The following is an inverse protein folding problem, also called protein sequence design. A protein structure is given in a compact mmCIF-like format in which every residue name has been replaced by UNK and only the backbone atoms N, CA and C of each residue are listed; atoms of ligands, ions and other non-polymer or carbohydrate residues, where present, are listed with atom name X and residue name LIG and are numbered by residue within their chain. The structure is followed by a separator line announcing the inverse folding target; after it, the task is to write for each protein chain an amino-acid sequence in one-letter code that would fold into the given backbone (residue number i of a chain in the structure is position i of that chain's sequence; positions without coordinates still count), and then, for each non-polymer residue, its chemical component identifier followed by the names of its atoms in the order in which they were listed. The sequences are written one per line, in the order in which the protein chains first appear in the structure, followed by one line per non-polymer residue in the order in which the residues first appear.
data_IF_853996327755
#
_entry.id   IF_853996327755
#
_cell.length_a   1.000
_cell.length_b   1.000
_cell.length_c   1.000
_cell.angle_alpha   90.00
_cell.angle_beta   90.00
_cell.angle_gamma   90.00
#
_symmetry.space_group_name_H-M   'P 1'
#
loop_
_entity.id
_entity.type
_entity.pdbx_description
1 polymer ?
#
# COMPACT_ATOMS: atom_id res chain seq x y z
N UNK A 1 24.50 4.30 -22.15
CA UNK A 1 23.66 3.59 -21.81
C UNK A 1 23.57 4.17 -20.09
N UNK A 2 22.00 4.54 -19.95
CA UNK A 2 22.03 4.98 -18.43
C UNK A 2 21.92 4.11 -17.69
N UNK A 3 22.67 4.72 -16.38
CA UNK A 3 22.25 3.99 -15.03
C UNK A 3 21.87 4.45 -14.13
N UNK A 4 20.66 4.21 -14.23
CA UNK A 4 20.21 5.07 -13.34
C UNK A 4 19.75 4.06 -11.64
N UNK A 5 20.28 5.43 -10.97
CA UNK A 5 20.13 4.71 -9.29
C UNK A 5 18.35 5.78 -8.69
N UNK A 6 17.61 4.90 -8.13
CA UNK A 6 16.32 5.29 -7.14
C UNK A 6 16.28 5.81 -5.57
N UNK A 7 15.88 6.51 -5.34
CA UNK A 7 15.49 7.19 -3.88
C UNK A 7 14.16 7.73 -3.51
N UNK A 8 13.72 7.18 -2.51
CA UNK A 8 12.28 7.17 -2.42
C UNK A 8 12.67 9.04 -1.05
N UNK A 9 12.56 9.74 -1.50
CA UNK A 9 12.16 11.31 -0.31
C UNK A 9 11.48 11.20 0.65
N UNK A 10 10.39 11.51 0.41
CA UNK A 10 9.56 11.68 0.79
C UNK A 10 8.08 10.53 0.61
N UNK A 11 6.98 10.99 1.34
CA UNK A 11 5.84 10.57 0.92
C UNK A 11 4.84 11.38 1.93
N UNK A 12 3.31 11.97 1.19
CA UNK A 12 2.82 12.80 1.32
C UNK A 12 1.41 12.60 0.84
N UNK A 13 0.19 12.75 1.59
CA UNK A 13 -1.12 12.64 1.09
C UNK A 13 -1.50 13.22 -0.38
N UNK A 14 -2.11 12.99 -0.91
CA UNK A 14 -2.30 13.78 -2.07
C UNK A 14 -3.61 15.03 -1.63
N UNK A 15 -3.76 16.03 -1.89
CA UNK A 15 -4.86 16.47 -1.14
C UNK A 15 -5.92 16.62 -2.32
N UNK A 16 -7.06 16.86 -1.98
CA UNK A 16 -8.54 16.75 -2.65
C UNK A 16 -8.25 15.60 -3.62
N UNK A 17 -7.82 14.65 -3.35
CA UNK A 17 -7.62 13.22 -4.81
C UNK A 17 -9.32 12.61 -4.32
N UNK A 18 -9.78 11.92 -5.45
CA UNK A 18 -11.12 11.28 -5.22
C UNK A 18 -10.90 10.11 -4.56
N UNK A 19 -10.07 9.44 -4.41
CA UNK A 19 -9.38 8.42 -3.85
C UNK A 19 -8.43 8.58 -2.61
N UNK A 20 -8.09 8.07 -1.49
CA UNK A 20 -7.29 7.93 -0.67
C UNK A 20 -5.99 7.84 -1.39
N UNK A 21 -5.05 8.55 -1.65
CA UNK A 21 -3.94 8.56 -2.84
C UNK A 21 -2.77 8.92 -1.78
N UNK A 22 -1.68 8.07 -2.18
CA UNK A 22 -0.18 8.75 -1.21
C UNK A 22 0.71 8.95 -1.93
N UNK A 23 1.47 9.96 -2.33
CA UNK A 23 2.79 10.80 -3.40
C UNK A 23 3.48 10.31 -2.65
N UNK A 24 4.41 9.64 -2.97
CA UNK A 24 6.11 8.92 -3.08
C UNK A 24 6.46 10.16 -3.94
N UNK A 25 7.54 11.04 -3.41
CA UNK A 25 8.84 11.66 -3.88
C UNK A 25 9.76 10.76 -4.29
N UNK A 26 9.73 10.47 -5.28
CA UNK A 26 10.57 9.77 -5.94
C UNK A 26 12.02 10.41 -6.79
N UNK A 27 13.07 10.30 -6.49
CA UNK A 27 14.92 10.63 -6.61
C UNK A 27 15.18 9.36 -7.54
N UNK A 28 15.30 10.25 -8.84
CA UNK A 28 15.88 9.53 -10.25
C UNK A 28 17.41 10.04 -10.61
N UNK A 29 18.22 9.57 -10.32
CA UNK A 29 19.77 9.85 -11.14
C UNK A 29 19.93 9.27 -12.05
N UNK A 30 20.52 10.02 -13.11
CA UNK A 30 21.85 8.87 -14.09
C UNK A 30 22.98 9.08 -13.76
N UNK A 31 23.44 7.78 -13.44
CA UNK A 31 25.47 7.84 -13.21
C UNK A 31 26.14 8.26 -14.33
N UNK A 32 25.53 8.15 -15.28
CA UNK A 32 26.05 8.67 -17.03
C UNK A 32 26.04 10.28 -17.07
N UNK A 33 27.18 10.59 -16.85
CA UNK A 33 27.00 12.18 -17.10
C UNK A 33 26.81 12.83 -18.58
N UNK A 34 25.96 14.09 -18.71
CA UNK A 34 25.57 14.29 -20.03
C UNK A 34 24.91 13.65 -21.14
N UNK A 35 24.32 12.60 -20.28
CA UNK A 35 23.55 11.53 -20.98
C UNK A 35 22.19 11.34 -21.30
N UNK A 36 20.89 12.18 -21.67
CA UNK A 36 19.87 12.61 -21.82
C UNK A 36 19.02 11.79 -22.01
N UNK A 37 18.29 11.25 -21.20
CA UNK A 37 16.66 10.53 -20.56
C UNK A 37 15.55 10.96 -21.55
N UNK A 38 15.20 10.51 -22.29
CA UNK A 38 14.04 10.96 -22.86
C UNK A 38 12.71 10.58 -22.03
N UNK A 39 12.39 9.72 -21.66
CA UNK A 39 11.13 8.82 -20.86
C UNK A 39 11.64 7.71 -20.07
N UNK A 40 11.11 7.19 -19.37
CA UNK A 40 10.98 6.39 -18.88
C UNK A 40 9.49 5.67 -18.76
N UNK A 41 9.26 4.49 -18.46
CA UNK A 41 7.87 3.74 -18.44
C UNK A 41 8.28 2.96 -17.40
N UNK A 42 8.32 3.52 -16.28
CA UNK A 42 8.75 2.88 -14.86
C UNK A 42 7.19 1.93 -14.60
N UNK A 43 7.77 0.67 -13.82
CA UNK A 43 7.22 -0.33 -13.20
C UNK A 43 7.39 0.09 -12.34
N UNK A 44 7.26 0.09 -10.95
CA UNK A 44 7.30 -0.32 -9.32
C UNK A 44 6.31 -1.30 -8.79
N UNK A 45 7.07 -2.00 -8.25
CA UNK A 45 6.18 -3.09 -7.49
C UNK A 45 6.97 -2.87 -6.12
N UNK A 46 5.99 -2.55 -5.16
CA UNK A 46 5.99 -1.81 -3.80
C UNK A 46 5.61 -3.36 -2.76
N UNK A 47 6.20 -3.47 -1.73
CA UNK A 47 6.32 -4.50 -0.52
C UNK A 47 6.59 -3.79 0.69
N UNK A 48 5.45 -4.39 1.48
CA UNK A 48 6.14 -4.49 3.06
C UNK A 48 7.15 -5.21 3.48
N UNK A 49 7.62 -4.86 3.47
CA UNK A 49 9.25 -5.80 4.61
C UNK A 49 8.50 -5.92 5.95
N UNK A 50 7.57 -6.88 6.16
CA UNK A 50 7.05 -6.83 7.72
C UNK A 50 8.53 -7.52 8.48
N UNK A 51 8.95 -8.54 8.20
CA UNK A 51 10.59 -8.38 8.43
C UNK A 51 10.90 -8.01 9.39
N UNK A 52 11.47 -6.60 8.90
CA UNK A 52 11.93 -5.42 9.60
C UNK A 52 11.46 -4.42 10.53
N UNK A 53 10.56 -4.66 10.69
CA UNK A 53 9.44 -4.37 11.88
C UNK A 53 9.69 -5.52 13.14
N UNK A 54 9.80 -4.47 14.46
CA UNK A 54 9.18 -5.11 15.57
C UNK A 54 7.69 -4.81 16.14
N UNK A 55 6.62 -6.16 16.61
CA UNK A 55 5.26 -6.14 16.34
C UNK A 55 5.06 -5.52 17.96
N UNK A 56 4.41 -4.55 18.63
CA UNK A 56 3.65 -5.13 20.46
C UNK A 56 2.88 -5.92 20.39
N UNK A 57 2.58 -6.62 21.83
CA UNK A 57 1.51 -7.78 21.81
C UNK A 57 -0.18 -6.83 21.21
N UNK A 58 -0.61 -6.23 20.91
CA UNK A 58 -1.66 -5.64 20.45
C UNK A 58 -1.44 -5.82 18.88
N UNK A 59 -0.45 -4.98 18.61
CA UNK A 59 -0.01 -5.44 17.00
C UNK A 59 -0.36 -7.15 16.35
N UNK A 60 0.55 -7.91 17.43
CA UNK A 60 0.87 -9.19 17.72
C UNK A 60 -0.51 -9.71 17.10
N UNK A 61 -1.42 -9.41 17.90
CA UNK A 61 -3.22 -9.92 18.24
C UNK A 61 -3.79 -9.85 17.27
N UNK A 62 -3.54 -8.78 16.17
CA UNK A 62 -4.51 -8.16 14.95
C UNK A 62 -3.70 -8.71 13.48
N UNK A 63 -2.27 -8.98 13.78
CA UNK A 63 -1.83 -9.81 12.56
C UNK A 63 -1.67 -11.68 12.73
N UNK A 64 -2.58 -11.97 13.57
CA UNK A 64 -2.61 -13.39 13.49
C UNK A 64 -3.14 -13.68 12.16
N UNK A 65 -4.21 -13.18 11.64
CA UNK A 65 -4.75 -13.66 10.37
C UNK A 65 -3.65 -13.27 9.51
N UNK A 66 -2.63 -12.90 9.28
CA UNK A 66 -1.73 -12.65 8.10
C UNK A 66 -0.64 -13.59 8.67
N UNK A 67 0.13 -13.99 9.01
CA UNK A 67 1.30 -14.53 9.79
C UNK A 67 0.57 -15.90 10.88
N UNK A 68 -0.20 -15.98 11.16
CA UNK A 68 -0.24 -16.96 12.11
C UNK A 68 -0.34 -16.68 13.91
N UNK A 69 0.14 -17.42 14.71
CA UNK A 69 0.74 -17.03 15.81
C UNK A 69 1.94 -16.71 16.19
N UNK A 70 2.03 -15.53 16.91
CA UNK A 70 3.81 -14.78 16.82
C UNK A 70 4.79 -16.28 17.46
N UNK A 71 4.53 -16.87 17.77
CA UNK A 71 5.50 -17.77 18.01
C UNK A 71 5.97 -18.21 16.70
N UNK A 72 4.81 -18.78 15.96
CA UNK A 72 5.73 -19.61 14.59
C UNK A 72 5.87 -18.22 13.06
N UNK A 73 6.14 -16.86 13.87
CA UNK A 73 6.18 -15.65 13.09
C UNK A 73 7.89 -15.98 12.17
N UNK A 74 8.73 -16.46 13.30
CA UNK A 74 10.32 -17.00 12.91
C UNK A 74 9.82 -17.59 11.14
N UNK A 75 8.71 -18.60 10.87
CA UNK A 75 8.82 -19.28 9.37
C UNK A 75 7.54 -18.71 8.65
N UNK A 76 6.53 -17.64 9.63
CA UNK A 76 5.69 -17.62 8.53
C UNK A 76 5.50 -15.65 8.51
N UNK A 77 6.48 -14.58 9.15
CA UNK A 77 6.44 -13.37 8.78
C UNK A 77 7.12 -13.33 7.35
N UNK A 78 6.79 -12.49 6.77
CA UNK A 78 7.30 -12.75 5.19
C UNK A 78 7.15 -10.76 4.76
N UNK A 79 8.04 -10.63 4.11
CA UNK A 79 7.45 -9.66 3.19
C UNK A 79 6.14 -9.71 2.54
N UNK A 80 5.22 -8.79 2.08
CA UNK A 80 3.82 -8.46 1.60
C UNK A 80 4.05 -8.08 0.25
N UNK A 81 3.45 -8.54 -0.84
CA UNK A 81 2.97 -7.46 -1.76
C UNK A 81 1.96 -6.43 -1.15
N UNK A 82 1.95 -5.24 -1.55
CA UNK A 82 1.22 -4.17 -1.28
C UNK A 82 0.91 -3.87 -2.55
N UNK A 83 1.57 -2.86 -3.42
CA UNK A 83 0.70 -2.70 -4.80
C UNK A 83 2.14 -2.94 -6.32
N UNK A 84 1.36 -2.43 -7.29
CA UNK A 84 2.05 -2.44 -8.71
C UNK A 84 1.76 -0.91 -9.03
N UNK A 85 2.55 -0.23 -9.39
CA UNK A 85 2.53 0.99 -10.27
C UNK A 85 2.97 1.42 -11.55
N UNK A 86 2.55 1.68 -12.59
CA UNK A 86 3.12 1.78 -13.71
C UNK A 86 2.62 3.33 -13.81
N UNK A 87 4.85 4.53 -14.25
CA UNK A 87 3.84 5.94 -14.86
C UNK A 87 5.10 5.84 -15.59
N UNK A 88 5.03 6.98 -16.16
CA UNK A 88 5.91 7.49 -17.57
C UNK A 88 6.92 8.51 -16.47
N UNK A 89 7.84 8.97 -16.57
CA UNK A 89 8.78 9.68 -15.92
C UNK A 89 9.03 10.35 -17.39
N UNK A 90 8.98 11.58 -17.26
CA UNK A 90 9.04 12.69 -17.91
C UNK A 90 10.70 12.91 -18.64
N UNK A 91 11.34 13.53 -19.64
CA UNK A 91 12.63 13.74 -20.18
C UNK A 91 13.12 14.36 -18.61
N UNK A 92 14.39 14.09 -18.64
CA UNK A 92 15.53 14.51 -17.89
C UNK A 92 17.05 14.64 -18.07
N UNK A 93 17.65 15.54 -17.68
CA UNK A 93 19.35 14.97 -17.71
C UNK A 93 19.98 15.55 -16.39
N UNK A 94 21.11 14.03 -16.33
CA UNK A 94 21.41 14.41 -14.67
C UNK A 94 20.86 13.38 -13.80
N UNK A 95 19.35 13.96 -13.30
CA UNK A 95 18.42 14.06 -12.06
C UNK A 95 17.34 14.26 -12.45
N UNK A 96 15.74 14.05 -12.02
CA UNK A 96 15.09 14.03 -11.51
C UNK A 96 14.44 13.86 -10.48
N UNK A 97 13.29 14.25 -9.67
CA UNK A 97 12.41 14.15 -9.13
C UNK A 97 10.70 13.88 -9.26
N UNK A 98 10.26 13.21 -9.41
CA UNK A 98 8.90 12.39 -10.00
C UNK A 98 7.93 12.14 -8.32
N UNK A 99 6.96 12.28 -8.82
CA UNK A 99 6.04 12.00 -7.89
C UNK A 99 5.19 10.98 -8.16
N UNK A 100 5.40 9.87 -7.27
CA UNK A 100 4.46 8.52 -7.62
C UNK A 100 3.49 8.55 -7.08
N UNK A 101 2.12 9.04 -7.18
CA UNK A 101 1.14 8.33 -7.18
C UNK A 101 0.51 6.70 -6.36
N UNK A 102 0.25 6.44 -5.59
CA UNK A 102 -0.05 5.22 -5.13
C UNK A 102 -1.71 5.05 -4.25
N UNK A 103 -2.75 4.90 -5.21
CA UNK A 103 -4.31 4.22 -4.80
C UNK A 103 -3.90 3.53 -3.43
N UNK A 104 -4.40 3.91 -2.63
CA UNK A 104 -5.01 2.89 -1.66
C UNK A 104 -6.56 2.40 -1.47
N UNK A 105 -6.57 1.51 -0.91
CA UNK A 105 -8.04 1.14 -0.57
C UNK A 105 -8.20 0.50 1.02
N UNK A 106 -9.58 1.01 1.45
CA UNK A 106 -9.77 0.83 2.30
C UNK A 106 -10.07 -0.29 2.62
N UNK A 107 -10.38 -1.67 2.24
CA UNK A 107 -11.17 -2.90 1.59
C UNK A 107 -10.49 -3.81 2.71
N UNK A 108 -10.62 -4.38 3.67
CA UNK A 108 -10.29 -5.29 4.77
C UNK A 108 -10.00 -6.38 4.44
N UNK A 109 -10.23 -6.81 3.10
CA UNK A 109 -10.42 -8.09 2.85
C UNK A 109 -8.78 -8.30 2.36
N UNK A 110 -7.96 -6.76 1.57
CA UNK A 110 -6.74 -6.66 0.79
C UNK A 110 -5.67 -6.41 1.72
N UNK A 111 -4.75 -7.60 1.67
CA UNK A 111 -3.78 -7.52 2.86
C UNK A 111 -2.68 -6.43 3.30
N UNK A 112 -2.87 -5.48 2.16
CA UNK A 112 -2.05 -4.67 2.50
C UNK A 112 -2.58 -3.69 3.89
N UNK A 113 -4.07 -3.52 3.53
CA UNK A 113 -4.96 -2.49 4.39
C UNK A 113 -5.43 -3.11 5.64
N UNK A 114 -5.60 -4.68 6.18
CA UNK A 114 -5.08 -5.41 7.35
C UNK A 114 -4.15 -5.55 8.04
N UNK A 115 -2.96 -5.18 7.27
CA UNK A 115 -1.74 -4.95 7.51
C UNK A 115 -1.39 -3.71 7.98
N UNK A 116 -1.63 -2.54 7.46
CA UNK A 116 -1.71 -1.41 8.20
C UNK A 116 -2.60 -1.14 9.06
N UNK A 117 -3.79 -1.50 9.25
CA UNK A 117 -5.08 -0.86 10.55
C UNK A 117 -4.49 -2.01 11.43
N UNK A 118 -3.73 -3.49 11.55
CA UNK A 118 -3.23 -4.25 12.86
C UNK A 118 -2.57 -2.94 13.32
N UNK A 119 -1.73 -1.85 12.49
CA UNK A 119 0.14 -1.54 13.25
C UNK A 119 -0.99 -0.01 14.29
N UNK A 120 -0.18 0.15 15.07
CA UNK A 120 -0.51 0.85 15.89
C UNK A 120 0.03 2.35 16.03
N UNK A 121 1.15 2.59 15.80
CA UNK A 121 2.36 3.21 15.44
C UNK A 121 3.50 3.01 14.89
N UNK A 122 4.52 4.05 14.98
CA UNK A 122 5.73 3.80 14.15
C UNK A 122 5.97 4.15 12.41
N UNK A 123 6.16 3.46 12.15
CA UNK A 123 6.67 3.32 10.62
C UNK A 123 6.70 1.73 10.04
N UNK A 124 6.46 1.61 8.86
CA UNK A 124 6.22 0.66 7.69
C UNK A 124 7.58 0.72 7.04
N UNK A 125 8.17 -0.34 6.79
CA UNK A 125 9.32 -0.34 6.42
C UNK A 125 8.88 -0.67 4.83
N UNK A 126 9.00 -0.32 3.87
CA UNK A 126 8.76 -0.53 2.60
C UNK A 126 9.89 -0.53 1.73
N UNK A 127 9.58 -1.78 0.74
CA UNK A 127 10.82 -2.15 -0.54
C UNK A 127 9.91 -1.64 -1.65
N UNK A 128 10.92 -0.70 -2.85
CA UNK A 128 10.26 -0.33 -3.73
C UNK A 128 11.29 -1.23 -4.88
N UNK A 129 10.60 -2.27 -5.47
CA UNK A 129 11.30 -2.80 -7.12
C UNK A 129 10.89 -2.07 -8.27
N UNK A 130 11.96 -1.57 -8.89
CA UNK A 130 11.91 -0.47 -10.30
C UNK A 130 12.56 -1.74 -11.25
N UNK A 131 11.36 -1.84 -12.07
CA UNK A 131 12.11 -1.90 -13.40
C UNK A 131 11.40 -1.17 -14.41
N UNK A 132 11.32 -1.78 -15.84
CA UNK A 132 10.69 -1.13 -16.83
C UNK A 132 11.64 -0.91 -18.13
N UNK A 133 11.47 0.66 -19.11
CA UNK A 133 11.83 0.78 -20.24
C UNK A 133 12.83 2.12 -19.99
N UNK A 134 13.90 2.50 -20.59
CA UNK A 134 14.46 3.96 -20.25
C UNK A 134 14.53 3.98 -21.94
N UNK A 135 14.00 5.21 -22.26
CA UNK A 135 14.31 5.78 -23.77
C UNK A 135 15.67 7.04 -23.87
N UNK A 136 16.66 6.46 -24.83
CA UNK A 136 17.29 8.15 -24.33
C UNK A 136 18.11 7.85 -25.35
N UNK A 137 18.64 9.19 -25.45
CA UNK A 137 19.64 9.72 -26.69
C UNK A 137 20.66 9.18 -26.74
N UNK A 138 21.16 8.58 -27.81
CA UNK A 138 22.69 7.40 -27.40
C UNK A 138 23.51 8.93 -28.58
N UNK A 139 24.83 8.43 -28.80
CA UNK A 139 25.96 8.56 -29.43
C UNK A 139 24.90 9.17 -30.88
N UNK A 140 25.63 10.16 -31.47
CA UNK A 140 24.80 10.61 -32.35
C UNK A 140 23.22 10.97 -32.78
N UNK A 141 22.60 11.26 -31.64
CA UNK A 141 20.93 11.68 -30.99
C UNK A 141 19.91 11.31 -31.68
N UNK A 142 20.03 9.45 -32.11
CA UNK A 142 19.42 8.51 -31.96
C UNK A 142 18.60 7.90 -30.78
N UNK A 143 17.57 8.34 -30.89
CA UNK A 143 16.71 7.41 -29.84
C UNK A 143 17.77 5.99 -30.22
N UNK A 144 17.39 5.34 -28.46
CA UNK A 144 17.87 4.35 -28.09
C UNK A 144 16.59 3.89 -26.74
N UNK A 145 16.90 2.47 -26.71
CA UNK A 145 16.20 1.78 -25.25
C UNK A 145 17.35 1.13 -24.64
N UNK A 146 16.88 1.00 -23.43
CA UNK A 146 17.63 -0.09 -22.29
C UNK A 146 16.26 -0.25 -21.49
N UNK A 147 16.99 -1.98 -20.93
CA UNK A 147 16.21 -2.10 -19.73
C UNK A 147 16.40 -1.14 -18.27
N UNK A 148 15.86 -1.08 -17.70
CA UNK A 148 16.18 -1.10 -15.86
C UNK A 148 16.58 -2.31 -15.22
N UNK A 149 17.70 -2.18 -15.09
CA UNK A 149 18.69 -3.25 -14.49
C UNK A 149 17.61 -3.79 -13.26
N UNK A 150 17.32 -5.62 -12.57
CA UNK A 150 16.24 -6.00 -12.06
C UNK A 150 16.74 -5.80 -10.16
N UNK A 151 18.24 -5.26 -10.18
CA UNK A 151 18.59 -4.63 -8.90
C UNK A 151 18.58 -3.57 -8.28
N UNK A 152 17.69 -3.22 -9.15
CA UNK A 152 16.92 -1.13 -8.86
C UNK A 152 15.97 -1.65 -7.97
N UNK A 153 16.49 -0.78 -6.91
CA UNK A 153 15.57 -1.05 -5.49
C UNK A 153 15.96 0.23 -4.54
N UNK A 154 15.23 0.88 -3.83
CA UNK A 154 15.11 1.73 -2.89
C UNK A 154 14.18 0.84 -1.44
N UNK A 155 14.36 1.93 -0.65
CA UNK A 155 13.74 1.23 0.61
C UNK A 155 13.40 2.70 1.84
N UNK A 156 11.80 2.76 1.91
CA UNK A 156 11.03 4.10 2.83
C UNK A 156 10.46 3.44 4.13
N UNK A 157 10.49 4.25 4.89
CA UNK A 157 10.10 3.93 6.06
C UNK A 157 8.63 4.87 6.11
N UNK A 158 7.92 4.43 5.66
CA UNK A 158 6.02 5.54 5.66
C UNK A 158 5.71 5.40 7.36
N UNK A 159 5.46 6.53 7.75
CA UNK A 159 4.45 6.91 8.86
C UNK A 159 3.31 5.97 8.71
N UNK A 160 3.43 5.27 10.06
CA UNK A 160 1.73 4.90 10.53
C UNK A 160 0.87 5.95 10.03
N UNK A 161 0.90 7.12 11.04
CA UNK A 161 0.19 8.28 11.33
C UNK A 161 -0.35 8.49 9.66
N UNK A 162 0.34 8.65 8.83
CA UNK A 162 0.47 9.40 7.54
C UNK A 162 -1.03 8.68 6.73
N UNK A 163 -0.59 7.08 6.53
CA UNK A 163 -2.05 6.30 6.40
C UNK A 163 -3.01 6.67 7.29
N UNK A 164 -2.83 6.04 8.32
CA UNK A 164 -4.75 6.47 9.02
C UNK A 164 -4.90 7.88 8.62
N UNK A 165 -4.18 9.01 9.35
CA UNK A 165 -4.94 9.95 8.89
C UNK A 165 -5.79 10.32 7.75
N UNK A 166 -4.73 9.75 6.39
CA UNK A 166 -5.65 9.60 5.33
C UNK A 166 -7.14 8.91 4.87
N UNK A 167 -6.73 7.50 5.84
CA UNK A 167 -8.29 7.08 5.79
C UNK A 167 -9.51 7.39 6.96
N UNK A 168 -8.70 8.19 8.09
CA UNK A 168 -9.39 9.08 8.49
C UNK A 168 -10.60 10.19 8.16
N UNK A 169 -9.69 10.95 6.82
CA UNK A 169 -9.96 12.19 6.41
C UNK A 169 -11.12 11.46 5.26
N UNK A 170 -11.17 10.41 4.72
CA UNK A 170 -11.57 9.77 3.75
C UNK A 170 -12.82 9.24 4.02
N UNK A 171 -12.63 8.49 5.34
CA UNK A 171 -13.58 7.19 5.84
C UNK A 171 -13.55 7.84 7.42
N UNK A 172 -14.65 8.95 7.78
CA UNK A 172 -14.50 9.54 8.90
C UNK A 172 -15.53 8.20 9.63
N UNK A 173 -14.68 7.67 10.83
CA UNK A 173 -15.54 6.78 11.84
C UNK A 173 -16.66 5.68 11.09
N UNK A 174 -15.95 5.32 9.39
CA UNK A 174 -16.31 4.38 9.00
C UNK A 174 -15.31 2.69 9.01
N UNK A 175 -15.92 1.83 8.53
CA UNK A 175 -14.79 0.77 7.63
C UNK A 175 -15.83 0.30 6.90
N UNK A 176 -14.98 -0.52 5.48
CA UNK A 176 -15.90 -1.00 4.77
C UNK A 176 -15.56 -2.50 4.80
N UNK A 177 -16.61 -3.28 4.84
CA UNK A 177 -16.85 -4.78 4.63
C UNK A 177 -17.62 -5.71 3.83
N UNK A 178 -16.70 -6.59 2.74
CA UNK A 178 -17.10 -7.13 1.47
C UNK A 178 -17.98 -8.48 2.15
N UNK A 179 -19.30 -8.71 2.13
CA UNK A 179 -19.96 -9.90 1.96
C UNK A 179 -19.86 -10.98 1.19
N UNK A 180 -20.43 -12.02 1.27
CA UNK A 180 -20.68 -13.23 0.76
C UNK A 180 -21.97 -12.51 -0.26
N UNK A 181 -22.87 -12.47 -1.26
CA UNK A 181 -24.14 -12.36 -1.82
C UNK A 181 -25.41 -13.07 -0.77
N UNK A 182 -24.73 -14.86 -0.62
CA UNK A 182 -25.71 -15.47 0.36
C UNK A 182 -25.58 -14.74 2.06
N UNK A 183 -24.56 -14.57 2.64
CA UNK A 183 -24.22 -13.75 3.73
C UNK A 183 -25.36 -12.39 3.60
N UNK A 184 -25.22 -11.40 2.68
CA UNK A 184 -25.64 -10.39 2.50
C UNK A 184 -27.36 -10.10 2.89
N UNK A 185 -28.16 -11.29 2.02
CA UNK A 185 -29.08 -12.02 1.70
C UNK A 185 -30.08 -12.13 3.33
N UNK A 186 -28.48 -12.90 4.13
CA UNK A 186 -29.52 -13.37 5.49
C UNK A 186 -29.85 -12.01 6.31
N UNK A 187 -28.40 -11.66 6.23
CA UNK A 187 -28.15 -10.18 7.64
C UNK A 187 -29.80 -9.28 6.21
N UNK A 188 -29.77 -9.18 5.59
CA UNK A 188 -30.64 -8.27 4.93
C UNK A 188 -32.39 -8.36 5.34
N UNK A 189 -32.26 -9.88 5.47
CA UNK A 189 -33.79 -10.55 5.75
C UNK A 189 -33.92 -10.31 7.22
N UNK A 190 -32.90 -10.49 8.01
CA UNK A 190 -32.68 -10.03 9.40
C UNK A 190 -33.05 -9.09 9.74
N UNK A 191 -32.97 -7.98 8.97
CA UNK A 191 -32.65 -6.54 9.33
C UNK A 191 -33.99 -6.73 9.56
N UNK A 192 -34.37 -6.36 8.04
CA UNK A 192 -35.81 -6.47 7.64
C UNK A 192 -37.14 -6.77 8.54
N UNK A 193 -36.96 -8.39 8.90
CA UNK A 193 -37.83 -9.20 9.88
C UNK A 193 -37.67 -8.40 11.62
N UNK A 194 -37.00 -7.63 11.53
CA UNK A 194 -36.80 -7.16 12.77
C UNK A 194 -36.52 -5.43 12.92
N UNK A 195 -37.18 -5.12 12.00
CA UNK A 195 -37.33 -3.71 11.76
C UNK A 195 -36.71 -2.55 11.98
N UNK A 196 -35.32 -2.98 11.75
CA UNK A 196 -33.95 -2.84 11.83
C UNK A 196 -33.25 -1.44 11.29
N UNK A 197 -33.57 -0.24 11.09
CA UNK A 197 -33.57 0.85 10.62
C UNK A 197 -32.08 0.83 9.58
N UNK A 198 -30.92 1.09 10.37
CA UNK A 198 -29.22 0.87 10.04
C UNK A 198 -28.82 -0.58 10.12
N UNK A 199 -27.64 -0.45 9.06
CA UNK A 199 -26.79 -1.93 9.35
C UNK A 199 -26.06 -2.27 10.98
N UNK A 200 -25.58 -0.58 11.09
CA UNK A 200 -25.12 -0.76 12.51
C UNK A 200 -26.15 -1.17 13.87
N UNK A 201 -27.21 -0.83 13.79
CA UNK A 201 -28.03 -1.49 14.68
C UNK A 201 -27.96 -2.62 14.60
N UNK A 202 -28.33 -3.19 13.16
CA UNK A 202 -27.96 -4.65 12.67
C UNK A 202 -27.42 -5.98 12.81
N UNK A 203 -25.96 -4.89 13.08
CA UNK A 203 -24.77 -5.94 13.47
C UNK A 203 -24.75 -5.84 15.04
N UNK A 204 -24.52 -4.71 15.76
CA UNK A 204 -24.38 -4.55 17.01
C UNK A 204 -25.69 -5.42 17.40
N UNK A 205 -26.73 -5.68 17.36
CA UNK A 205 -27.97 -6.79 17.92
C UNK A 205 -27.58 -7.84 17.72
N UNK A 206 -26.74 -7.95 16.63
CA UNK A 206 -26.30 -10.23 16.18
C UNK A 206 -25.02 -9.83 17.01
N UNK A 207 -24.22 -8.97 17.50
CA UNK A 207 -23.11 -9.41 18.48
C UNK A 207 -23.75 -9.62 19.71
N UNK A 208 -24.36 -8.25 20.53
CA UNK A 208 -24.33 -8.38 21.93
C UNK A 208 -25.43 -9.97 22.23
N UNK A 209 -25.98 -10.20 20.96
CA UNK A 209 -26.66 -11.62 21.05
C UNK A 209 -25.42 -13.30 21.32
N UNK A 210 -24.20 -12.70 20.34
CA UNK A 210 -23.46 -13.53 20.72
C UNK A 210 -22.76 -13.80 21.91
N UNK A 211 -22.75 -12.57 22.28
CA UNK A 211 -21.69 -12.01 23.60
C UNK A 211 -22.76 -12.75 24.84
N UNK A 212 -23.92 -12.92 24.96
CA UNK A 212 -25.06 -13.00 26.10
C UNK A 212 -24.75 -14.59 25.78
N UNK A 213 -24.49 -15.67 24.59
CA UNK A 213 -24.27 -16.63 24.80
C UNK A 213 -23.01 -17.63 25.00
N UNK A 214 -21.70 -17.00 24.74
CA UNK A 214 -20.66 -16.92 25.55
C UNK A 214 -20.60 -17.01 26.66
N UNK A 215 -21.29 -15.87 27.38
CA UNK A 215 -21.38 -15.99 28.93
C UNK A 215 -22.19 -17.09 29.54
N UNK A 216 -23.06 -18.32 28.79
CA UNK A 216 -23.87 -19.07 29.66
C UNK A 216 -23.05 -20.36 29.38
#
# INVERSE_FOLDING_TARGET
MPDLNFEVESADVLPYAAVPTILFRLGIQNAVEGEEVNSISLRTQIRIAATRRRYDPTEQGKLRELFGEPHQWKDTLRSLLWTNTNTIVPRFSGGSVFEMPVTCTYDFDVVGTKYFAALEGGEIPLEFLFSGTTFYKGEGGALQVAQISWEKEAQFRLPVRLWREMMDHYFPNSAWLRLHKDTFDRLYDYRSRNALLTWDRTLERLLDAAEKEVER
#
